data_IF_354877630521
#
_entry.id   IF_354877630521
#
_cell.length_a   1.000
_cell.length_b   1.000
_cell.length_c   1.000
_cell.angle_alpha   90.00
_cell.angle_beta   90.00
_cell.angle_gamma   90.00
#
_symmetry.space_group_name_H-M   'P 1'
#
loop_
_entity.id
_entity.type
_entity.pdbx_description
1 polymer ?
#
# COMPACT_ATOMS: atom_id res chain seq x y z
N UNK A 1 0.16 -13.12 -8.31
CA UNK A 1 -1.15 -13.77 -8.69
C UNK A 1 -1.47 -11.89 -9.09
N UNK A 2 -0.80 -10.86 -8.37
CA UNK A 2 -1.62 -9.40 -8.39
C UNK A 2 -0.74 -8.88 -8.90
N UNK A 3 0.70 -9.09 -9.78
CA UNK A 3 1.24 -8.12 -10.57
C UNK A 3 0.97 -8.67 -12.39
N UNK A 4 1.37 -7.44 -13.03
CA UNK A 4 0.57 -7.95 -14.48
C UNK A 4 2.12 -7.67 -14.92
N UNK A 5 2.81 -8.25 -15.32
CA UNK A 5 4.40 -8.55 -16.15
C UNK A 5 4.19 -7.55 -17.46
N UNK A 6 5.07 -6.56 -17.63
CA UNK A 6 5.32 -5.47 -18.50
C UNK A 6 6.84 -5.87 -18.78
N UNK A 7 6.72 -5.79 -20.27
CA UNK A 7 7.74 -5.64 -20.84
C UNK A 7 8.39 -4.40 -21.26
N UNK A 8 9.67 -4.07 -19.94
CA UNK A 8 10.24 -3.08 -20.69
C UNK A 8 11.24 -3.00 -21.62
N UNK A 9 11.90 -2.11 -22.74
CA UNK A 9 13.01 -1.51 -23.57
C UNK A 9 13.55 -0.51 -22.86
N UNK A 10 15.03 -1.21 -22.33
CA UNK A 10 15.31 0.16 -21.89
C UNK A 10 16.70 0.65 -22.92
N UNK A 11 17.04 2.14 -23.09
CA UNK A 11 17.92 2.44 -24.08
C UNK A 11 18.90 2.84 -23.94
N UNK A 12 20.25 2.51 -23.64
CA UNK A 12 21.40 3.44 -23.29
C UNK A 12 23.04 3.68 -24.35
N UNK A 13 23.23 4.44 -24.18
CA UNK A 13 24.90 4.54 -25.09
C UNK A 13 25.55 3.71 -24.56
N UNK A 14 26.32 2.62 -25.10
CA UNK A 14 27.43 2.04 -25.09
C UNK A 14 28.53 2.12 -26.41
N UNK A 15 29.71 2.56 -25.80
CA UNK A 15 30.81 2.55 -27.03
C UNK A 15 30.68 3.65 -28.02
N UNK A 16 29.75 4.56 -27.55
CA UNK A 16 29.14 5.70 -28.66
C UNK A 16 28.14 5.58 -29.76
N UNK A 17 27.47 4.10 -29.24
CA UNK A 17 26.27 3.82 -30.15
C UNK A 17 25.14 3.26 -29.52
N UNK A 18 23.96 3.78 -29.58
CA UNK A 18 22.36 3.56 -29.41
C UNK A 18 22.16 1.67 -29.08
N UNK A 19 21.88 1.28 -27.67
CA UNK A 19 21.97 -0.16 -27.75
C UNK A 19 20.55 -0.29 -26.82
N UNK A 20 19.44 -1.47 -27.34
CA UNK A 20 18.91 -1.37 -26.05
C UNK A 20 18.52 -2.92 -25.59
N UNK A 21 18.05 -3.00 -24.76
CA UNK A 21 17.68 -4.33 -23.58
C UNK A 21 16.42 -4.25 -23.40
N UNK A 22 15.72 -5.25 -23.75
CA UNK A 22 14.51 -5.97 -23.30
C UNK A 22 14.68 -6.47 -22.32
N UNK A 23 13.62 -6.31 -21.28
CA UNK A 23 13.61 -7.68 -19.89
C UNK A 23 12.05 -7.08 -19.49
N UNK A 24 11.41 -7.97 -18.41
CA UNK A 24 10.24 -8.41 -18.08
C UNK A 24 10.22 -8.06 -16.48
N UNK A 25 9.18 -7.33 -15.99
CA UNK A 25 9.13 -6.93 -14.61
C UNK A 25 7.92 -7.35 -14.28
N UNK A 26 8.41 -8.91 -13.61
CA UNK A 26 6.86 -9.75 -13.19
C UNK A 26 6.80 -9.67 -11.69
N UNK A 27 7.91 -8.35 -10.42
CA UNK A 27 8.15 -9.14 -9.76
C UNK A 27 8.69 -7.72 -8.80
N UNK A 28 7.81 -7.28 -7.72
CA UNK A 28 8.30 -5.97 -7.39
C UNK A 28 9.94 -5.94 -6.54
N UNK A 29 10.50 -5.08 -7.36
CA UNK A 29 12.38 -5.18 -7.38
C UNK A 29 12.55 -4.44 -5.87
N UNK A 30 11.97 -3.85 -4.93
CA UNK A 30 11.81 -3.39 -3.51
C UNK A 30 12.38 -4.20 -2.46
N UNK A 31 11.63 -5.60 -2.85
CA UNK A 31 11.76 -6.42 -1.68
C UNK A 31 13.23 -7.03 -1.33
N UNK A 32 13.56 -6.79 0.35
CA UNK A 32 14.58 -7.31 0.45
C UNK A 32 14.79 -8.60 1.41
N UNK A 33 14.94 -9.49 0.93
CA UNK A 33 14.80 -10.98 1.31
C UNK A 33 15.77 -11.21 2.66
N UNK A 34 17.09 -10.75 2.55
CA UNK A 34 18.08 -10.55 3.53
C UNK A 34 17.90 -9.78 4.63
N UNK A 35 16.60 -9.49 5.36
CA UNK A 35 16.61 -7.97 6.25
C UNK A 35 16.48 -8.71 7.20
N UNK A 36 17.70 -7.84 8.31
CA UNK A 36 17.95 -8.64 9.71
C UNK A 36 17.46 -7.50 10.72
N UNK A 37 17.20 -7.56 11.75
CA UNK A 37 17.35 -6.37 12.44
C UNK A 37 18.77 -5.77 13.01
N UNK A 38 19.98 -6.38 13.26
CA UNK A 38 21.21 -6.00 12.82
C UNK A 38 21.75 -5.48 11.19
N UNK A 39 21.11 -5.58 10.74
CA UNK A 39 21.52 -4.61 9.19
C UNK A 39 20.88 -3.17 8.94
N UNK A 40 19.45 -3.11 9.33
CA UNK A 40 18.40 -2.38 9.51
C UNK A 40 19.24 -1.31 10.97
N UNK A 41 19.79 -1.64 11.92
CA UNK A 41 20.36 -0.69 13.01
C UNK A 41 21.59 0.04 12.60
N UNK A 42 21.88 -0.47 11.42
CA UNK A 42 23.39 0.15 10.91
C UNK A 42 23.03 1.36 9.89
N UNK A 43 21.85 1.37 10.03
CA UNK A 43 21.43 2.51 8.99
C UNK A 43 21.07 4.01 9.42
N UNK A 44 21.81 5.10 8.87
CA UNK A 44 21.69 6.20 9.07
C UNK A 44 20.16 6.57 9.39
N UNK A 45 20.12 7.47 9.89
CA UNK A 45 19.17 8.34 9.70
C UNK A 45 19.19 9.25 8.41
N UNK A 46 18.01 9.36 7.96
CA UNK A 46 17.64 9.90 6.20
C UNK A 46 17.51 11.42 6.42
N UNK A 47 16.87 11.91 7.63
CA UNK A 47 16.31 13.67 7.19
C UNK A 47 16.68 14.29 8.73
N UNK A 48 17.70 13.91 9.65
CA UNK A 48 17.66 14.30 10.80
C UNK A 48 18.84 14.10 11.24
N UNK A 49 19.85 14.20 11.97
CA UNK A 49 20.73 13.75 12.52
C UNK A 49 20.70 13.38 13.68
N UNK A 50 20.75 12.34 14.21
CA UNK A 50 19.80 11.83 15.37
C UNK A 50 18.95 11.35 15.57
N UNK A 51 18.24 11.49 14.07
CA UNK A 51 16.94 10.85 13.75
C UNK A 51 16.60 9.64 13.67
N UNK A 52 15.63 8.94 13.77
CA UNK A 52 14.76 7.52 14.30
C UNK A 52 14.77 6.89 12.34
N UNK A 53 14.35 7.77 11.36
CA UNK A 53 14.19 7.71 9.97
C UNK A 53 15.00 7.53 9.21
N UNK A 54 14.78 5.96 8.77
CA UNK A 54 16.04 5.49 8.16
C UNK A 54 15.39 4.87 6.73
N UNK A 55 16.26 4.48 5.96
CA UNK A 55 16.15 3.78 4.17
C UNK A 55 14.93 2.40 4.89
N UNK A 56 15.43 1.74 5.68
CA UNK A 56 15.04 0.55 6.20
C UNK A 56 13.77 1.07 6.57
N UNK A 57 13.20 2.13 7.34
CA UNK A 57 11.99 2.34 7.76
C UNK A 57 10.78 3.44 7.15
N UNK A 58 11.27 3.31 5.70
CA UNK A 58 10.69 4.30 4.90
C UNK A 58 10.30 3.54 3.93
N UNK A 59 8.83 4.15 3.33
CA UNK A 59 8.39 3.13 1.38
C UNK A 59 9.21 3.96 0.54
N UNK A 60 9.94 2.63 -0.69
CA UNK A 60 10.38 3.34 -1.89
C UNK A 60 9.51 4.28 -2.85
N UNK A 61 9.91 5.66 -3.13
CA UNK A 61 9.58 5.75 -4.52
C UNK A 61 9.79 5.28 -5.43
N UNK A 62 8.36 4.40 -6.33
CA UNK A 62 8.45 3.22 -7.00
C UNK A 62 7.59 4.02 -7.89
N UNK A 63 7.25 3.36 -9.13
CA UNK A 63 6.69 3.43 -10.31
C UNK A 63 5.66 2.31 -10.34
N UNK A 64 4.42 2.53 -10.54
CA UNK A 64 2.88 1.53 -10.53
C UNK A 64 2.05 2.25 -11.28
N UNK A 65 1.18 1.46 -11.62
CA UNK A 65 0.08 1.52 -12.35
C UNK A 65 -1.08 0.52 -11.96
N UNK A 66 -2.34 0.54 -11.30
CA UNK A 66 -3.22 -0.31 -10.84
C UNK A 66 -4.63 0.53 -11.13
N UNK A 67 -5.46 -0.11 -11.38
CA UNK A 67 -7.00 -0.41 -12.28
C UNK A 67 -8.25 -1.00 -11.17
N UNK A 68 -9.47 -0.30 -10.74
CA UNK A 68 -9.84 -1.00 -10.04
C UNK A 68 -11.21 -0.47 -11.03
N UNK A 69 -11.54 -1.55 -11.50
CA UNK A 69 -13.16 -0.68 -12.01
C UNK A 69 -14.52 -1.02 -11.02
N UNK A 70 -14.99 0.71 -10.78
CA UNK A 70 -16.42 0.73 -9.77
C UNK A 70 -17.07 1.14 -10.94
N UNK A 71 -18.54 0.71 -10.42
CA UNK A 71 -19.96 0.55 -11.04
C UNK A 71 -20.48 0.54 -9.87
N UNK A 72 -22.13 1.19 -10.40
CA UNK A 72 -23.44 0.95 -9.73
C UNK A 72 -24.05 -0.20 -9.65
N UNK A 73 -24.81 -0.70 -8.43
CA UNK A 73 -25.37 -1.82 -8.28
C UNK A 73 -26.78 -2.20 -9.71
N UNK A 74 -26.93 -1.22 -10.16
CA UNK A 74 -27.77 -0.96 -11.80
C UNK A 74 -26.91 -1.99 -13.11
N UNK A 75 -25.63 -1.14 -12.87
CA UNK A 75 -24.98 -1.26 -14.03
C UNK A 75 -24.58 -2.97 -13.88
N UNK A 76 -24.22 -3.22 -12.19
CA UNK A 76 -23.73 -4.93 -12.24
C UNK A 76 -24.97 -5.78 -12.84
N UNK A 77 -26.20 -5.32 -12.47
CA UNK A 77 -27.12 -6.17 -13.24
C UNK A 77 -27.63 -5.87 -14.71
N UNK A 78 -27.22 -4.94 -15.16
CA UNK A 78 -27.51 -4.55 -16.51
C UNK A 78 -26.53 -5.45 -17.24
N UNK A 79 -25.06 -5.38 -16.98
CA UNK A 79 -23.97 -6.04 -17.89
C UNK A 79 -24.21 -7.75 -17.29
N UNK A 80 -24.91 -8.15 -16.04
CA UNK A 80 -24.45 -9.82 -15.21
C UNK A 80 -23.41 -9.88 -15.46
N UNK A 81 -22.85 -8.87 -14.80
CA UNK A 81 -20.97 -9.00 -13.87
C UNK A 81 -21.42 -9.70 -12.64
N UNK A 82 -20.50 -10.48 -11.88
CA UNK A 82 -20.44 -10.74 -10.91
C UNK A 82 -19.59 -9.45 -10.07
N UNK A 83 -19.98 -8.54 -8.89
CA UNK A 83 -19.09 -7.86 -8.79
C UNK A 83 -18.20 -8.41 -7.96
N UNK A 84 -16.62 -8.08 -7.66
CA UNK A 84 -15.67 -8.51 -6.42
C UNK A 84 -16.16 -8.50 -4.69
N UNK A 85 -16.14 -7.22 -4.60
CA UNK A 85 -16.87 -6.60 -3.18
C UNK A 85 -17.83 -5.85 -3.94
N UNK A 86 -18.15 -5.22 -2.45
CA UNK A 86 -18.68 -3.50 -2.39
C UNK A 86 -18.26 -2.76 -1.57
N UNK A 87 -17.84 -1.42 -1.92
CA UNK A 87 -17.85 -0.28 -1.15
C UNK A 87 -18.59 0.08 -0.47
N UNK A 88 -18.64 0.15 0.81
CA UNK A 88 -19.64 0.49 2.23
C UNK A 88 -19.39 1.84 2.24
N UNK A 89 -18.40 2.15 2.14
CA UNK A 89 -17.95 4.05 2.31
C UNK A 89 -16.86 4.54 2.11
N UNK A 90 -16.90 5.56 1.92
CA UNK A 90 -14.84 6.46 1.89
C UNK A 90 -15.07 8.13 2.31
N UNK A 91 -14.20 7.80 3.66
CA UNK A 91 -14.13 8.84 4.04
C UNK A 91 -12.89 9.80 3.82
N UNK A 92 -12.71 10.93 4.37
CA UNK A 92 -11.41 11.58 4.57
C UNK A 92 -11.41 12.22 5.97
N UNK A 93 -9.99 12.25 6.66
CA UNK A 93 -9.38 13.25 7.80
C UNK A 93 -8.72 14.26 7.58
N UNK A 94 -9.12 15.10 8.13
CA UNK A 94 -8.32 16.39 8.24
C UNK A 94 -7.31 16.15 9.68
N UNK A 95 -6.14 16.50 9.29
CA UNK A 95 -5.20 16.70 10.78
C UNK A 95 -4.17 18.34 10.56
N UNK A 96 -3.40 18.09 11.18
CA UNK A 96 -2.68 19.21 11.48
C UNK A 96 -1.49 18.30 10.43
N UNK A 97 -1.16 19.44 9.66
CA UNK A 97 -0.02 19.16 8.17
C UNK A 97 1.26 18.52 8.98
N UNK A 98 1.78 19.28 10.38
CA UNK A 98 3.38 18.66 10.87
C UNK A 98 3.10 17.13 11.23
N UNK A 99 1.68 16.83 11.38
CA UNK A 99 1.60 15.44 11.74
C UNK A 99 0.50 14.77 10.47
N UNK A 100 0.52 14.74 9.34
CA UNK A 100 0.14 14.38 8.32
C UNK A 100 -0.16 13.01 8.33
N UNK A 101 0.77 12.22 8.55
CA UNK A 101 0.75 10.67 8.50
C UNK A 101 -0.29 10.28 9.40
N UNK A 102 -0.87 10.47 10.55
CA UNK A 102 -1.98 10.20 11.34
C UNK A 102 -3.32 10.34 11.01
N UNK A 103 -3.41 10.99 9.67
CA UNK A 103 -4.78 11.39 9.07
C UNK A 103 -5.78 10.16 9.05
N UNK A 104 -5.08 9.08 8.96
CA UNK A 104 -6.10 7.36 9.23
C UNK A 104 -6.65 7.58 10.45
N UNK A 105 -5.81 8.11 11.67
CA UNK A 105 -6.69 7.88 12.95
C UNK A 105 -8.10 8.86 12.89
N UNK A 106 -8.14 10.07 12.01
CA UNK A 106 -9.41 10.64 11.74
C UNK A 106 -10.57 9.96 10.63
N UNK A 107 -9.92 9.62 9.83
CA UNK A 107 -10.92 8.99 8.61
C UNK A 107 -11.40 7.56 9.08
N UNK A 108 -10.92 6.51 9.91
CA UNK A 108 -11.30 5.39 10.35
C UNK A 108 -12.55 5.47 11.27
N UNK A 109 -12.60 6.27 12.43
CA UNK A 109 -14.21 6.29 12.90
C UNK A 109 -14.70 7.33 12.60
N UNK A 110 -14.49 8.19 11.54
CA UNK A 110 -15.97 8.42 10.36
C UNK A 110 -16.20 7.05 9.80
N UNK A 111 -15.13 6.48 9.02
CA UNK A 111 -15.72 5.27 8.38
C UNK A 111 -16.61 4.24 8.93
N UNK A 112 -15.93 3.93 9.97
CA UNK A 112 -16.90 2.95 10.80
C UNK A 112 -18.53 3.67 11.35
N UNK A 113 -18.20 4.63 11.68
CA UNK A 113 -19.70 5.80 12.00
C UNK A 113 -20.48 5.25 10.81
N UNK A 114 -20.08 6.00 9.04
CA UNK A 114 -20.97 5.68 8.24
C UNK A 114 -20.93 5.00 8.03
N UNK A 115 -20.59 3.78 8.43
CA UNK A 115 -20.77 2.44 7.90
C UNK A 115 -21.91 1.62 8.62
N UNK A 116 -21.79 2.12 10.05
CA UNK A 116 -23.01 1.79 11.29
C UNK A 116 -21.72 0.55 11.88
N UNK A 117 -20.47 0.63 11.28
CA UNK A 117 -19.50 -0.95 11.68
C UNK A 117 -18.81 -0.30 13.59
N UNK A 118 -18.38 -1.47 14.08
CA UNK A 118 -17.25 -1.08 14.93
C UNK A 118 -15.97 -1.99 14.79
N UNK A 119 -14.81 -0.99 15.18
CA UNK A 119 -13.82 -1.64 14.50
C UNK A 119 -13.67 -3.15 15.22
N UNK A 120 -14.27 -4.03 15.55
CA UNK A 120 -14.45 -5.12 16.18
C UNK A 120 -15.00 -6.07 14.86
N UNK A 121 -15.35 -5.42 14.22
CA UNK A 121 -16.34 -5.95 13.11
C UNK A 121 -15.32 -6.18 11.69
N UNK A 122 -14.10 -5.53 11.86
CA UNK A 122 -13.10 -5.24 10.35
C UNK A 122 -11.83 -6.38 10.64
N UNK A 123 -12.10 -7.49 9.36
CA UNK A 123 -11.42 -8.28 9.39
C UNK A 123 -10.05 -8.19 9.04
N UNK A 124 -9.64 -7.33 8.20
CA UNK A 124 -8.52 -7.08 7.98
C UNK A 124 -8.25 -5.29 7.58
N UNK A 125 -6.93 -4.80 7.19
CA UNK A 125 -6.91 -3.79 7.11
C UNK A 125 -5.66 -3.98 5.73
N UNK A 126 -5.55 -2.74 4.96
CA UNK A 126 -4.32 -2.18 4.66
C UNK A 126 -4.05 -0.86 4.43
N UNK A 127 -2.64 -0.75 5.75
CA UNK A 127 -2.64 0.54 5.75
C UNK A 127 -1.24 0.86 4.96
N UNK A 128 -1.38 2.04 4.01
CA UNK A 128 0.15 2.48 3.35
C UNK A 128 0.60 2.70 4.79
N UNK A 129 1.89 2.17 4.40
CA UNK A 129 3.53 2.17 4.71
C UNK A 129 4.36 3.31 4.71
N UNK A 130 4.15 4.73 4.59
CA UNK A 130 5.01 5.90 4.35
C UNK A 130 6.37 5.70 4.99
N UNK A 131 6.22 6.00 6.51
CA UNK A 131 7.17 5.42 7.23
C UNK A 131 7.01 4.70 8.27
N UNK A 132 7.41 3.65 8.37
CA UNK A 132 7.44 2.40 9.58
C UNK A 132 6.74 3.67 11.35
N UNK A 133 7.28 4.01 11.75
CA UNK A 133 6.33 5.05 12.69
C UNK A 133 5.42 5.80 12.68
N UNK A 134 5.22 6.09 10.79
CA UNK A 134 3.56 6.38 11.06
C UNK A 134 2.24 5.42 11.08
N UNK A 135 2.91 4.50 10.37
CA UNK A 135 2.18 3.32 10.65
C UNK A 135 1.75 2.63 11.57
N UNK A 136 2.68 2.69 12.50
CA UNK A 136 2.47 1.85 14.12
C UNK A 136 1.96 3.18 14.90
N UNK A 137 2.23 4.15 14.84
CA UNK A 137 1.06 5.54 15.73
C UNK A 137 -0.26 4.69 14.97
N UNK A 138 -0.69 5.31 13.72
CA UNK A 138 -1.68 4.84 13.38
C UNK A 138 -2.53 3.68 13.93
N UNK A 139 -1.90 2.31 13.91
CA UNK A 139 -2.31 1.10 14.37
C UNK A 139 -2.45 1.37 15.75
N UNK A 140 -1.39 1.60 17.21
CA UNK A 140 -1.28 2.04 18.22
C UNK A 140 -2.71 2.93 18.20
N UNK A 141 -3.14 4.31 18.07
CA UNK A 141 -4.19 5.25 18.14
C UNK A 141 -5.63 4.83 17.69
N UNK A 142 -5.14 4.00 16.36
CA UNK A 142 -6.86 3.30 16.11
C UNK A 142 -7.21 2.11 16.96
N UNK A 143 -6.26 1.75 17.45
CA UNK A 143 -6.85 0.38 18.38
C UNK A 143 -6.89 -1.16 16.85
N UNK A 144 -6.06 -0.85 16.03
CA UNK A 144 -5.61 -1.84 15.06
C UNK A 144 -5.30 -3.17 15.40
N UNK A 145 -6.11 -4.38 15.33
CA UNK A 145 -4.86 -5.39 15.43
C UNK A 145 -3.70 -5.51 14.20
N UNK A 146 -2.78 -5.53 14.81
CA UNK A 146 -1.08 -5.51 13.77
C UNK A 146 -1.35 -6.90 13.54
N UNK A 147 -1.80 -8.14 13.56
CA UNK A 147 -1.56 -9.15 13.42
C UNK A 147 -2.84 -9.31 11.50
N UNK A 148 -3.49 -8.39 12.16
CA UNK A 148 -4.80 -8.13 11.09
C UNK A 148 -4.41 -6.86 9.32
N UNK A 149 -3.02 -6.09 9.83
CA UNK A 149 -2.48 -4.90 9.29
C UNK A 149 -1.65 -5.46 8.02
N UNK A 150 -1.77 -5.46 6.76
CA UNK A 150 -0.86 -5.22 5.74
C UNK A 150 -0.30 -7.02 5.89
N UNK A 151 -1.53 -7.97 5.88
CA UNK A 151 -1.28 -9.24 6.33
C UNK A 151 -0.10 -9.64 5.14
N UNK A 152 0.07 -9.31 3.68
CA UNK A 152 1.00 -9.98 2.81
C UNK A 152 2.00 -8.72 2.52
N UNK A 153 2.37 -8.12 3.44
CA UNK A 153 3.68 -6.99 3.50
C UNK A 153 2.81 -5.77 2.85
N UNK A 154 3.64 -4.64 3.36
CA UNK A 154 3.24 -3.19 3.22
C UNK A 154 4.57 -1.97 2.26
N UNK A 155 4.36 -1.09 2.55
CA UNK A 155 5.16 -0.16 1.34
C UNK A 155 6.35 -0.12 2.01
N UNK A 156 6.57 -0.73 2.69
CA UNK A 156 8.01 -0.69 3.19
C UNK A 156 9.09 -1.56 2.35
N UNK A 157 8.39 -2.86 2.15
CA UNK A 157 8.68 -3.91 1.68
C UNK A 157 8.68 -3.92 0.08
N UNK A 158 6.76 -3.26 -0.22
CA UNK A 158 6.97 -3.02 -1.94
C UNK A 158 6.72 -2.15 -2.61
N UNK A 159 6.57 -0.98 -2.01
CA UNK A 159 6.82 0.79 -2.62
C UNK A 159 5.62 1.14 -2.11
N UNK A 160 5.93 2.29 -2.82
CA UNK A 160 4.61 3.49 -2.80
C UNK A 160 4.54 4.11 -3.67
N UNK A 161 4.42 3.86 -5.02
CA UNK A 161 3.57 4.84 -6.20
C UNK A 161 3.04 5.51 -5.81
N UNK A 162 2.69 6.73 -5.24
CA UNK A 162 2.10 7.55 -4.62
C UNK A 162 0.21 7.87 -5.45
N UNK A 163 0.37 8.01 -6.99
CA UNK A 163 -1.06 7.93 -7.07
C UNK A 163 -1.93 6.99 -7.48
N UNK A 164 -0.67 5.72 -7.22
CA UNK A 164 -1.08 4.23 -7.25
C UNK A 164 -1.62 3.36 -6.45
N UNK A 165 -1.13 4.23 -5.40
CA UNK A 165 -1.13 3.24 -4.00
C UNK A 165 -2.78 3.06 -3.58
N UNK A 166 -3.64 3.45 -3.53
CA UNK A 166 -4.86 3.65 -3.25
C UNK A 166 -5.49 2.23 -3.78
N UNK A 167 -5.64 2.25 -5.60
CA UNK A 167 -5.76 1.39 -6.42
C UNK A 167 -4.97 -0.13 -5.67
N UNK A 168 -3.96 -0.05 -5.72
CA UNK A 168 -3.02 -1.35 -5.39
C UNK A 168 -3.41 -1.92 -3.93
N UNK A 169 -3.41 -0.86 -2.62
CA UNK A 169 -4.02 -1.44 -1.48
C UNK A 169 -5.49 -1.79 -1.72
N UNK A 170 -6.30 -1.38 -2.22
CA UNK A 170 -7.93 -1.83 -2.83
C UNK A 170 -7.75 -3.70 -3.27
N UNK A 171 -6.77 -3.71 -4.00
CA UNK A 171 -6.45 -4.66 -5.06
C UNK A 171 -5.79 -6.21 -3.69
N UNK A 172 -4.48 -5.46 -3.54
CA UNK A 172 -4.40 -6.45 -2.19
C UNK A 172 -5.68 -6.83 -1.15
N UNK A 173 -6.16 -5.93 -0.78
CA UNK A 173 -7.10 -6.47 0.48
C UNK A 173 -8.23 -7.11 -0.41
N UNK A 174 -8.87 -6.91 -1.60
CA UNK A 174 -9.67 -8.20 -2.18
C UNK A 174 -9.31 -9.08 -2.74
N UNK A 175 -7.88 -9.41 -3.30
CA UNK A 175 -7.11 -10.59 -3.09
C UNK A 175 -7.24 -11.09 -2.06
N UNK A 176 -6.33 -10.62 -0.86
CA UNK A 176 -7.08 -11.71 0.29
C UNK A 176 -8.02 -11.79 0.94
N UNK A 177 -8.85 -11.26 0.81
CA UNK A 177 -10.67 -11.68 1.54
C UNK A 177 -10.90 -12.75 0.46
N UNK A 178 -10.54 -12.83 -0.84
CA UNK A 178 -10.66 -14.15 -1.80
C UNK A 178 -10.48 -15.38 -1.76
N UNK A 179 -8.80 -15.14 -0.56
CA UNK A 179 -8.25 -16.14 -0.23
C UNK A 179 -8.69 -16.76 0.80
N UNK A 180 -9.24 -15.85 2.00
CA UNK A 180 -9.69 -16.26 3.00
C UNK A 180 -11.31 -16.71 3.03
N UNK A 181 -12.10 -16.19 2.26
CA UNK A 181 -13.60 -16.57 1.71
C UNK A 181 -14.30 -15.51 2.41
N UNK A 182 -13.96 -14.36 2.72
CA UNK A 182 -14.70 -13.39 3.73
C UNK A 182 -15.00 -12.21 2.44
#
# INVERSE_FOLDING_TARGET
DEIVPVTVEEVFVKDGKKVSKSHTVDMDEGVRRETTIEALSKLRPAFKLGGIVTAGSSSQMSDGAAFVLVMSEEMVKQLGVKPIARMVTCTSGGVDPLYMGIGPVEAIPKALKQAGLKLSDIEQTELNEAFAAQALAVIQESGLDPDTVNVNGGAIALGHPLGCTGAKLSIQLLNEMKRRNQ
#
